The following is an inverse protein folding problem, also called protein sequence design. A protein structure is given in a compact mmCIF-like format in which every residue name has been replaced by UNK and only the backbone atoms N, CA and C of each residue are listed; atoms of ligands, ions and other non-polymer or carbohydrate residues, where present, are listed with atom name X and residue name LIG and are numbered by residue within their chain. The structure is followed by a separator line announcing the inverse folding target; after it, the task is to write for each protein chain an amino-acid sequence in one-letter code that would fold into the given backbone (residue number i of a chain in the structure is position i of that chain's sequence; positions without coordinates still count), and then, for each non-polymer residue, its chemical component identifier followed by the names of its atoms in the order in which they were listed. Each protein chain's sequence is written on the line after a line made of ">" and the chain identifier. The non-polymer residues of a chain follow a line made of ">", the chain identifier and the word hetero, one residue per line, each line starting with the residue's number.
data_IF_076473276293
#
_entry.id   IF_076473276293
#
_cell.length_a   1.000
_cell.length_b   1.000
_cell.length_c   1.000
_cell.angle_alpha   90.00
_cell.angle_beta   90.00
_cell.angle_gamma   90.00
#
_symmetry.space_group_name_H-M   'P 1'
#
loop_
_entity.id
_entity.type
_entity.pdbx_description
1 polymer ?
#
# COMPACT_ATOMS: atom_id res chain seq x y z
N UNK A 1 -32.04 48.35 40.78
CA UNK A 1 -32.45 49.35 39.43
C UNK A 1 -30.45 48.91 38.90
N UNK A 2 -30.63 48.11 38.37
CA UNK A 2 -30.47 47.95 37.19
C UNK A 2 -29.12 48.91 36.39
N UNK A 3 -28.49 48.18 35.67
CA UNK A 3 -27.95 47.40 34.24
C UNK A 3 -26.48 46.82 34.30
N UNK A 4 -26.42 46.00 33.82
CA UNK A 4 -24.37 45.91 32.86
C UNK A 4 -25.40 46.66 31.61
N UNK A 5 -24.10 46.97 30.83
CA UNK A 5 -24.07 46.90 29.31
C UNK A 5 -22.78 46.08 29.31
N UNK A 6 -22.33 45.53 28.32
CA UNK A 6 -20.93 45.16 27.46
C UNK A 6 -20.52 46.29 26.48
N UNK A 7 -19.63 46.50 26.31
CA UNK A 7 -18.77 47.08 25.25
C UNK A 7 -19.09 45.27 23.52
N UNK A 8 -20.11 45.92 22.78
CA UNK A 8 -19.64 45.00 21.95
C UNK A 8 -18.95 44.96 20.62
N UNK A 9 -18.85 43.71 19.95
CA UNK A 9 -18.66 43.22 18.27
C UNK A 9 -17.40 43.70 17.87
N UNK A 10 -16.79 42.73 17.55
CA UNK A 10 -15.59 42.41 16.38
C UNK A 10 -15.54 40.67 16.25
N UNK A 11 -16.71 40.84 15.39
CA UNK A 11 -15.97 39.24 15.22
C UNK A 11 -15.02 39.29 14.06
N UNK A 12 -14.18 38.85 14.37
CA UNK A 12 -13.48 38.10 13.49
C UNK A 12 -13.47 36.92 12.55
N UNK A 13 -14.41 37.08 11.59
CA UNK A 13 -14.01 35.57 10.43
C UNK A 13 -12.87 35.48 10.02
N UNK A 14 -12.47 34.31 10.29
CA UNK A 14 -10.96 33.97 9.56
C UNK A 14 -11.38 33.42 7.93
N UNK A 15 -11.18 34.61 7.10
CA UNK A 15 -11.31 34.60 5.59
C UNK A 15 -10.30 33.32 5.21
N UNK A 16 -11.37 32.33 4.47
CA UNK A 16 -10.71 31.26 3.93
C UNK A 16 -10.13 31.62 3.24
N UNK A 17 -8.53 31.86 3.30
CA UNK A 17 -7.67 31.52 1.94
C UNK A 17 -7.66 30.58 1.11
N UNK A 18 -8.09 30.35 0.43
CA UNK A 18 -8.29 29.07 -0.80
C UNK A 18 -6.73 29.74 -1.48
N UNK A 19 -6.12 28.47 -1.16
CA UNK A 19 -4.45 28.62 -1.97
C UNK A 19 -4.73 28.13 -3.18
N UNK A 20 -4.58 28.61 -4.33
CA UNK A 20 -4.31 27.89 -5.73
C UNK A 20 -3.47 27.09 -5.38
N UNK A 21 -3.17 25.88 -5.46
CA UNK A 21 -2.17 25.07 -5.51
C UNK A 21 -1.47 25.01 -7.03
N UNK A 22 -0.37 24.96 -7.17
CA UNK A 22 0.68 24.69 -8.01
C UNK A 22 0.98 23.20 -9.08
N UNK A 23 -0.32 22.84 -8.93
CA UNK A 23 -0.24 21.61 -9.53
C UNK A 23 -1.51 21.20 -9.69
N UNK A 24 -1.83 20.44 -11.35
CA UNK A 24 -3.70 20.31 -11.83
C UNK A 24 -4.15 19.32 -10.59
N UNK A 25 -5.52 19.35 -10.54
CA UNK A 25 -6.14 18.50 -9.36
C UNK A 25 -6.07 16.58 -9.70
N UNK A 26 -5.78 16.63 -11.06
CA UNK A 26 -5.65 15.01 -10.98
C UNK A 26 -4.63 14.83 -10.42
N UNK A 27 -3.64 15.42 -10.88
CA UNK A 27 -2.21 14.78 -9.83
C UNK A 27 -2.33 15.11 -8.87
N UNK A 28 -3.22 15.59 -7.78
CA UNK A 28 -3.58 15.61 -6.50
C UNK A 28 -4.12 14.43 -5.96
N UNK A 29 -5.28 14.28 -6.75
CA UNK A 29 -5.93 13.03 -6.46
C UNK A 29 -5.63 11.90 -6.67
N UNK A 30 -4.91 11.90 -7.94
CA UNK A 30 -3.50 10.38 -7.99
C UNK A 30 -2.51 10.53 -6.77
N UNK A 31 -2.38 11.28 -5.97
CA UNK A 31 -1.61 11.07 -4.92
C UNK A 31 -2.05 11.13 -3.70
N UNK A 32 -2.97 11.83 -3.40
CA UNK A 32 -4.58 11.57 -2.30
C UNK A 32 -4.32 10.00 -2.14
N UNK A 33 -4.70 9.12 -2.59
CA UNK A 33 -4.93 7.73 -3.53
C UNK A 33 -4.13 6.93 -2.53
N UNK A 34 -2.44 7.02 -2.89
CA UNK A 34 -1.46 6.12 -2.72
C UNK A 34 -0.75 7.08 -1.07
N UNK A 35 -1.28 8.04 -0.86
CA UNK A 35 -0.87 8.92 0.11
C UNK A 35 -1.84 8.19 1.50
N UNK A 36 -3.13 8.16 1.05
CA UNK A 36 -3.71 7.58 2.29
C UNK A 36 -3.77 6.36 2.47
N UNK A 37 -3.84 5.23 1.67
CA UNK A 37 -3.79 4.05 1.54
C UNK A 37 -1.90 3.59 2.33
N UNK A 38 -1.01 4.44 1.86
CA UNK A 38 0.56 4.12 1.74
C UNK A 38 0.82 4.87 3.76
N UNK A 39 -0.27 5.54 3.84
CA UNK A 39 -0.39 5.85 5.21
C UNK A 39 -0.77 5.00 6.39
N UNK A 40 -1.25 3.57 5.86
CA UNK A 40 -1.51 2.90 7.22
C UNK A 40 -0.24 1.93 6.92
N UNK A 41 0.77 1.54 6.11
CA UNK A 41 1.35 0.57 6.30
C UNK A 41 2.63 0.00 6.32
N UNK A 42 3.56 1.90 6.73
CA UNK A 42 5.11 1.68 7.16
C UNK A 42 5.47 2.63 8.17
N UNK A 43 4.66 4.02 7.88
CA UNK A 43 5.40 5.43 8.64
C UNK A 43 4.74 5.81 9.89
N UNK A 44 3.48 5.25 10.00
CA UNK A 44 2.86 6.41 10.89
C UNK A 44 2.50 5.24 12.17
N UNK A 45 2.65 4.13 12.26
CA UNK A 45 2.63 3.24 13.85
C UNK A 45 3.79 3.74 14.42
N UNK A 46 4.43 4.67 13.89
CA UNK A 46 5.76 5.42 14.75
C UNK A 46 5.78 6.78 14.72
N UNK A 47 4.71 7.87 14.00
CA UNK A 47 4.23 8.69 14.42
C UNK A 47 3.64 9.31 14.82
N UNK A 48 2.29 8.83 14.86
CA UNK A 48 1.20 8.98 16.04
C UNK A 48 1.73 8.66 17.55
N UNK A 49 3.26 8.12 17.31
CA UNK A 49 3.69 7.86 18.42
C UNK A 49 4.27 9.28 19.17
N UNK A 50 4.59 9.92 18.39
CA UNK A 50 5.67 11.18 18.73
C UNK A 50 5.12 12.45 18.29
N UNK A 51 4.09 12.79 18.28
CA UNK A 51 3.74 14.16 17.87
C UNK A 51 4.18 14.78 16.59
N UNK A 52 4.41 14.38 15.54
CA UNK A 52 5.03 14.64 14.57
C UNK A 52 4.23 14.55 12.90
N UNK A 53 4.25 15.65 12.75
CA UNK A 53 3.22 15.56 11.11
C UNK A 53 3.25 14.73 10.33
N UNK A 54 2.01 14.05 9.93
CA UNK A 54 2.17 12.54 9.13
C UNK A 54 2.69 12.69 7.73
N UNK A 55 2.37 14.03 7.39
CA UNK A 55 3.24 13.96 6.02
C UNK A 55 5.07 14.37 6.44
N UNK A 56 5.20 15.19 7.36
CA UNK A 56 7.02 15.08 7.41
C UNK A 56 7.15 13.96 7.55
N UNK A 57 7.05 13.13 8.40
CA UNK A 57 7.37 11.81 8.55
C UNK A 57 7.34 11.12 7.68
N UNK A 58 6.27 10.95 6.64
CA UNK A 58 5.99 10.17 5.21
C UNK A 58 7.67 10.76 4.54
N UNK A 59 7.71 12.28 4.37
CA UNK A 59 9.03 12.84 3.54
C UNK A 59 10.43 11.84 4.14
N UNK A 60 10.37 12.59 5.03
CA UNK A 60 11.56 11.85 5.78
C UNK A 60 11.78 10.88 5.80
N UNK A 61 10.76 9.56 5.95
CA UNK A 61 10.90 8.04 5.51
C UNK A 61 11.09 7.61 3.88
N UNK A 62 10.53 8.37 2.90
CA UNK A 62 10.59 8.19 1.79
C UNK A 62 12.12 8.98 1.47
N UNK A 63 12.89 9.97 1.68
CA UNK A 63 14.09 10.07 1.67
C UNK A 63 14.82 9.43 2.13
N UNK A 64 14.59 8.75 3.29
CA UNK A 64 15.63 7.66 3.72
C UNK A 64 15.46 6.61 3.19
N UNK A 65 14.35 5.74 2.55
CA UNK A 65 14.48 4.90 1.94
C UNK A 65 14.71 5.47 0.30
N UNK A 66 14.49 6.18 -0.29
CA UNK A 66 15.26 6.58 -1.75
C UNK A 66 16.72 6.76 -1.68
N UNK A 67 17.09 7.20 -0.40
CA UNK A 67 18.61 7.09 -0.71
C UNK A 67 19.50 5.54 -0.47
N UNK A 68 18.66 4.77 0.47
CA UNK A 68 19.09 3.86 0.41
C UNK A 68 19.24 2.46 -0.53
N UNK A 69 17.74 2.82 -1.65
CA UNK A 69 17.50 2.18 -2.70
C UNK A 69 18.46 2.58 -3.30
N UNK A 70 18.60 4.06 -4.13
CA UNK A 70 19.74 4.65 -4.97
C UNK A 70 20.75 4.38 -4.75
N UNK A 71 21.58 3.96 -3.39
CA UNK A 71 22.85 4.02 -3.19
C UNK A 71 23.23 2.53 -3.61
N UNK A 72 22.67 1.90 -3.19
CA UNK A 72 22.26 0.12 -3.83
C UNK A 72 22.42 0.13 -5.01
N UNK A 73 21.77 0.33 -5.70
CA UNK A 73 21.00 0.30 -6.94
C UNK A 73 22.26 0.78 -7.87
N UNK A 74 23.17 2.04 -7.49
CA UNK A 74 23.87 2.88 -7.87
C UNK A 74 25.48 1.74 -8.05
N UNK A 75 25.59 1.47 -6.57
CA UNK A 75 27.18 1.15 -6.31
C UNK A 75 26.57 -0.12 -6.87
N UNK A 76 25.60 -1.22 -7.01
CA UNK A 76 25.40 -2.41 -7.32
C UNK A 76 25.66 -2.49 -9.24
N UNK A 77 25.17 -1.33 -9.76
CA UNK A 77 24.95 -1.11 -11.14
C UNK A 77 26.79 -1.10 -11.86
N UNK A 78 27.41 -0.26 -11.10
CA UNK A 78 28.84 0.84 -10.73
C UNK A 78 29.26 -1.06 -10.92
N UNK A 79 29.78 -1.68 -9.85
CA UNK A 79 30.43 -2.81 -9.84
C UNK A 79 29.92 -3.61 -10.98
N UNK A 80 29.22 -3.89 -11.10
CA UNK A 80 28.63 -5.19 -12.19
C UNK A 80 29.07 -4.13 -13.71
N UNK A 81 29.08 -3.23 -14.29
CA UNK A 81 29.80 -2.61 -14.91
C UNK A 81 31.38 -2.49 -14.92
N UNK A 82 32.10 -2.65 -13.90
CA UNK A 82 33.12 -2.87 -13.82
C UNK A 82 33.79 -3.79 -13.72
N UNK A 83 32.74 -5.10 -13.31
CA UNK A 83 33.08 -6.28 -13.38
C UNK A 83 32.74 -6.97 -15.26
N UNK A 84 32.98 -6.08 -16.30
CA UNK A 84 32.25 -6.47 -17.63
C UNK A 84 31.14 -6.40 -17.55
N UNK A 85 30.09 -6.29 -17.22
CA UNK A 85 28.72 -6.05 -18.07
C UNK A 85 27.86 -7.28 -17.75
N UNK A 86 26.21 -7.41 -17.76
CA UNK A 86 25.66 -8.61 -17.05
C UNK A 86 25.76 -10.05 -18.19
N UNK A 87 26.42 -9.60 -19.19
CA UNK A 87 26.53 -11.06 -20.27
C UNK A 87 27.61 -11.83 -19.58
N UNK A 88 28.52 -11.63 -18.76
CA UNK A 88 29.75 -12.51 -18.68
C UNK A 88 29.72 -12.51 -17.03
N UNK A 89 28.95 -12.48 -16.31
CA UNK A 89 28.81 -12.42 -14.83
C UNK A 89 28.47 -13.66 -14.37
N UNK A 90 28.99 -14.54 -13.54
CA UNK A 90 29.24 -15.57 -12.48
C UNK A 90 27.99 -15.44 -11.54
N UNK A 91 27.14 -16.49 -11.08
CA UNK A 91 26.27 -15.92 -9.91
C UNK A 91 27.14 -15.37 -9.09
N UNK A 92 28.29 -15.72 -8.67
CA UNK A 92 28.93 -15.55 -7.83
C UNK A 92 29.82 -14.03 -7.62
N UNK A 93 29.71 -13.45 -8.81
CA UNK A 93 30.27 -12.17 -9.06
C UNK A 93 28.86 -11.23 -8.72
N UNK A 94 27.92 -11.85 -9.24
CA UNK A 94 26.34 -11.00 -9.57
C UNK A 94 26.65 -11.02 -7.08
N UNK A 95 26.74 -11.84 -6.12
CA UNK A 95 26.51 -11.60 -5.40
C UNK A 95 27.93 -10.89 -4.48
N UNK A 96 28.68 -10.68 -5.26
CA UNK A 96 29.76 -9.71 -4.85
C UNK A 96 29.30 -8.47 -4.65
N UNK A 97 28.70 -8.04 -6.10
CA UNK A 97 28.48 -6.64 -6.69
C UNK A 97 26.98 -6.65 -5.78
N UNK A 98 25.95 -7.49 -5.29
CA UNK A 98 25.01 -7.23 -4.31
C UNK A 98 25.58 -6.95 -2.78
N UNK A 99 26.39 -7.62 -2.56
CA UNK A 99 27.14 -7.30 -1.39
C UNK A 99 28.21 -6.20 -1.26
N UNK A 100 28.44 -5.55 -2.32
CA UNK A 100 29.45 -4.34 -2.50
C UNK A 100 27.83 -3.12 -2.59
N UNK A 101 26.87 -3.74 -3.49
CA UNK A 101 25.69 -2.41 -2.96
C UNK A 101 24.95 -2.71 -1.47
N UNK A 102 25.27 -3.40 -1.20
CA UNK A 102 24.52 -3.85 0.12
C UNK A 102 24.97 -2.53 1.48
N UNK A 103 26.22 -3.21 1.55
CA UNK A 103 27.41 -2.43 2.08
C UNK A 103 27.62 -0.94 1.95
N UNK A 104 27.31 -0.48 0.57
CA UNK A 104 27.38 1.07 0.63
C UNK A 104 26.21 1.51 0.78
N UNK A 105 25.05 0.85 0.89
CA UNK A 105 23.62 1.19 0.97
C UNK A 105 23.64 1.49 2.50
N UNK A 106 24.27 0.24 3.00
CA UNK A 106 24.34 0.19 4.71
C UNK A 106 25.06 1.42 5.63
N UNK A 107 26.18 1.85 4.76
CA UNK A 107 26.92 2.90 4.89
C UNK A 107 26.33 4.16 4.76
N UNK A 108 25.59 4.60 3.92
CA UNK A 108 24.28 5.59 3.68
C UNK A 108 23.47 5.67 4.81
N UNK A 109 23.30 4.48 5.23
CA UNK A 109 22.28 3.89 6.50
C UNK A 109 22.62 4.06 7.56
N UNK A 110 23.72 4.17 7.73
CA UNK A 110 24.34 4.39 8.98
C UNK A 110 24.77 5.96 9.26
N UNK A 111 25.24 6.56 8.19
CA UNK A 111 24.91 8.62 7.92
C UNK A 111 23.87 9.10 8.58
N UNK A 112 22.67 8.74 8.38
CA UNK A 112 21.72 8.83 8.52
C UNK A 112 21.21 9.10 10.04
N UNK A 113 21.92 7.93 10.28
CA UNK A 113 21.33 7.16 12.07
C UNK A 113 22.57 7.91 12.86
N UNK A 114 24.07 8.78 12.46
CA UNK A 114 25.03 9.01 12.94
C UNK A 114 26.28 8.33 12.84
N UNK A 115 27.45 8.70 13.22
CA UNK A 115 28.98 7.70 12.59
C UNK A 115 29.05 6.83 12.98
N UNK A 116 28.72 6.51 14.41
CA UNK A 116 28.72 5.18 15.09
C UNK A 116 28.16 4.40 14.59
N UNK A 117 27.43 4.04 13.69
CA UNK A 117 26.18 3.19 13.34
C UNK A 117 26.65 2.67 11.97
N UNK A 118 27.62 3.40 11.27
CA UNK A 118 28.29 3.30 9.98
C UNK A 118 28.49 1.90 9.94
N UNK A 119 29.48 1.08 10.58
CA UNK A 119 30.62 0.07 10.46
C UNK A 119 29.19 -1.06 10.62
N UNK A 120 28.42 -1.42 11.58
CA UNK A 120 27.30 -2.32 12.32
C UNK A 120 26.48 -2.45 11.09
N UNK A 121 26.01 -1.20 10.18
CA UNK A 121 25.00 -1.25 9.05
C UNK A 121 25.44 -1.65 8.04
N UNK A 122 26.64 -1.35 7.43
CA UNK A 122 27.55 -2.06 6.32
C UNK A 122 27.09 -3.31 6.41
N UNK A 123 27.41 -4.01 7.72
CA UNK A 123 27.92 -5.52 7.97
C UNK A 123 26.45 -6.04 7.75
N UNK A 124 25.33 -5.63 8.70
CA UNK A 124 24.26 -5.84 8.14
C UNK A 124 23.64 -5.96 6.97
N UNK A 125 23.63 -4.58 5.92
CA UNK A 125 22.97 -4.51 4.43
C UNK A 125 23.65 -5.14 3.70
N UNK A 126 25.24 -5.86 3.53
CA UNK A 126 26.19 -6.37 2.67
C UNK A 126 25.70 -8.14 3.42
N UNK A 127 25.86 -8.24 4.05
CA UNK A 127 25.06 -9.43 4.47
C UNK A 127 23.31 -9.99 3.86
N UNK A 128 22.28 -8.68 3.99
CA UNK A 128 21.19 -9.03 3.31
C UNK A 128 21.44 -8.89 1.88
N UNK A 129 21.96 -8.01 1.56
CA UNK A 129 22.41 -7.98 -0.13
C UNK A 129 23.11 -9.16 -0.67
N UNK A 130 24.05 -10.05 -0.08
CA UNK A 130 24.54 -11.40 -0.23
C UNK A 130 23.83 -12.30 -0.25
N UNK A 131 22.63 -12.62 0.81
CA UNK A 131 21.94 -13.49 1.07
C UNK A 131 20.72 -13.19 0.10
N UNK A 132 20.17 -12.07 -0.16
CA UNK A 132 18.90 -11.88 -1.23
C UNK A 132 19.98 -12.29 -3.16
N UNK A 133 20.86 -11.83 -3.19
CA UNK A 133 21.34 -12.46 -4.14
C UNK A 133 21.13 -14.12 -4.43
N UNK A 134 22.11 -14.49 -3.07
CA UNK A 134 22.24 -16.54 -3.45
C UNK A 134 20.83 -17.01 -3.35
N UNK A 135 19.56 -16.23 -2.70
CA UNK A 135 18.00 -16.31 -2.66
C UNK A 135 17.57 -16.50 -4.02
N UNK A 136 18.24 -15.14 -5.00
CA UNK A 136 17.46 -15.03 -6.17
C UNK A 136 18.46 -16.47 -7.27
N UNK A 137 19.65 -16.36 -6.74
CA UNK A 137 20.36 -17.26 -7.99
C UNK A 137 19.97 -18.59 -8.03
N UNK A 138 19.29 -18.79 -6.73
CA UNK A 138 18.49 -20.14 -5.86
C UNK A 138 17.11 -20.32 -6.88
N UNK A 139 16.64 -19.30 -7.33
CA UNK A 139 15.15 -19.59 -7.82
C UNK A 139 15.49 -19.23 -9.42
N UNK A 140 16.76 -18.36 -10.10
CA UNK A 140 17.40 -18.92 -11.15
C UNK A 140 17.49 -20.12 -11.62
N UNK A 141 17.99 -20.70 -10.82
CA UNK A 141 18.72 -21.88 -11.07
C UNK A 141 17.60 -23.26 -10.89
N UNK A 142 16.54 -22.74 -10.28
CA UNK A 142 15.54 -23.80 -10.51
C UNK A 142 14.77 -23.72 -11.78
N UNK A 143 15.23 -24.75 -12.80
CA UNK A 143 14.54 -24.47 -14.34
C UNK A 143 12.89 -23.96 -14.19
N UNK A 144 12.49 -23.81 -15.30
CA UNK A 144 11.12 -23.18 -15.09
C UNK A 144 10.57 -24.59 -15.23
N UNK A 145 10.00 -25.31 -14.00
CA UNK A 145 9.21 -26.32 -13.93
C UNK A 145 7.69 -25.53 -14.43
N UNK A 146 7.50 -26.46 -15.79
CA UNK A 146 6.27 -26.21 -16.30
C UNK A 146 5.22 -26.12 -15.29
N UNK A 147 4.96 -24.53 -15.38
CA UNK A 147 4.16 -24.08 -14.16
C UNK A 147 3.20 -25.03 -13.94
N UNK A 148 3.14 -26.25 -13.60
CA UNK A 148 1.82 -27.28 -12.97
C UNK A 148 0.90 -26.10 -12.45
N UNK A 149 -0.15 -26.08 -12.74
CA UNK A 149 -1.26 -25.02 -12.82
C UNK A 149 -2.11 -25.25 -11.28
N UNK A 150 -1.32 -26.32 -10.49
CA UNK A 150 -1.42 -26.01 -8.72
C UNK A 150 -0.14 -25.32 -8.11
N UNK A 151 0.13 -23.91 -8.57
CA UNK A 151 1.38 -24.06 -7.74
C UNK A 151 0.51 -23.44 -5.75
N UNK A 152 0.71 -24.21 -5.53
CA UNK A 152 0.06 -24.00 -3.90
C UNK A 152 0.01 -22.59 -2.94
N UNK A 153 0.64 -21.42 -3.44
CA UNK A 153 0.75 -20.24 -3.20
C UNK A 153 -0.38 -19.70 -3.16
N UNK A 154 -0.96 -19.61 -4.71
CA UNK A 154 -1.88 -19.19 -4.76
C UNK A 154 -3.15 -19.60 -4.69
N UNK A 155 -3.30 -20.93 -4.32
CA UNK A 155 -4.23 -21.93 -3.48
C UNK A 155 -4.32 -21.47 -2.09
N UNK A 156 -3.12 -20.80 -1.34
CA UNK A 156 -3.49 -21.15 -0.04
C UNK A 156 -4.05 -19.84 0.23
N UNK A 157 -4.91 -19.89 1.40
CA UNK A 157 -6.29 -19.51 1.71
C UNK A 157 -5.86 -17.87 2.81
N UNK A 158 -4.89 -17.35 2.45
CA UNK A 158 -3.74 -16.37 2.54
C UNK A 158 -3.83 -15.66 0.97
N UNK A 159 -4.14 -15.76 -0.09
CA UNK A 159 -3.77 -15.41 -1.22
C UNK A 159 -5.80 -14.44 -1.58
N UNK A 160 -5.65 -13.30 -1.71
CA UNK A 160 -7.03 -12.80 -2.31
C UNK A 160 -6.70 -12.35 -3.70
N UNK A 161 -5.95 -12.86 -4.58
CA UNK A 161 -6.69 -13.70 -5.87
C UNK A 161 -6.39 -15.79 -6.08
N UNK A 162 -7.24 -16.13 -5.29
CA UNK A 162 -7.71 -17.74 -5.71
C UNK A 162 -8.23 -17.62 -7.12
N UNK A 163 -7.25 -18.66 -7.85
CA UNK A 163 -7.94 -19.11 -8.71
C UNK A 163 -8.47 -20.20 -8.87
N UNK A 164 -10.32 -19.65 -9.01
CA UNK A 164 -11.54 -20.59 -9.18
C UNK A 164 -10.79 -21.39 -10.33
N UNK A 165 -11.20 -23.24 -10.00
CA UNK A 165 -11.03 -23.96 -11.21
C UNK A 165 -12.88 -24.03 -12.01
N UNK A 166 -13.01 -23.99 -13.02
CA UNK A 166 -14.29 -23.92 -13.87
C UNK A 166 -15.72 -24.50 -12.80
N UNK A 167 -15.54 -25.34 -12.47
CA UNK A 167 -15.92 -26.16 -11.55
C UNK A 167 -16.59 -25.25 -10.37
N UNK A 168 -15.80 -24.79 -9.95
CA UNK A 168 -15.96 -24.03 -8.59
C UNK A 168 -16.01 -22.85 -9.02
N UNK A 169 -16.10 -22.13 -9.80
CA UNK A 169 -16.87 -21.24 -10.55
C UNK A 169 -18.17 -20.80 -10.76
N UNK A 170 -19.03 -22.04 -11.19
CA UNK A 170 -20.20 -22.67 -11.68
C UNK A 170 -20.79 -22.80 -10.45
N UNK A 171 -20.15 -23.47 -9.31
CA UNK A 171 -21.35 -24.21 -8.02
C UNK A 171 -21.35 -22.31 -7.13
N UNK A 172 -20.23 -21.90 -7.24
CA UNK A 172 -20.64 -20.39 -6.70
C UNK A 172 -21.27 -19.41 -7.10
N UNK A 173 -21.78 -19.46 -8.53
CA UNK A 173 -22.56 -18.63 -9.49
C UNK A 173 -23.89 -19.27 -8.86
N UNK A 174 -24.13 -20.57 -9.16
CA UNK A 174 -25.30 -21.12 -8.63
C UNK A 174 -26.00 -20.92 -6.78
N UNK A 175 -24.55 -21.35 -6.29
CA UNK A 175 -25.10 -20.20 -5.06
C UNK A 175 -26.00 -18.94 -4.66
N UNK A 176 -24.68 -17.92 -5.59
CA UNK A 176 -25.44 -16.63 -5.52
C UNK A 176 -26.86 -16.36 -6.13
N UNK A 177 -26.78 -16.95 -6.95
CA UNK A 177 -28.18 -17.24 -8.25
C UNK A 177 -29.69 -17.81 -7.33
N UNK A 178 -29.34 -18.59 -6.66
CA UNK A 178 -30.26 -19.15 -5.20
C UNK A 178 -30.61 -17.90 -4.27
N UNK A 179 -29.06 -17.45 -3.85
CA UNK A 179 -29.50 -16.55 -2.91
C UNK A 179 -30.14 -14.96 -3.20
N UNK A 180 -30.10 -14.98 -4.47
CA UNK A 180 -30.75 -13.51 -4.82
C UNK A 180 -32.13 -13.79 -5.46
N UNK A 181 -32.57 -15.25 -5.54
CA UNK A 181 -33.91 -15.41 -6.22
C UNK A 181 -34.79 -15.35 -4.56
N UNK A 182 -33.89 -15.91 -3.28
CA UNK A 182 -34.72 -15.94 -2.44
C UNK A 182 -34.91 -14.30 -1.81
N UNK A 183 -33.95 -13.29 -1.96
CA UNK A 183 -33.99 -12.19 -1.91
C UNK A 183 -34.86 -11.00 -2.41
N UNK A 184 -35.21 -11.75 -3.60
CA UNK A 184 -35.85 -11.26 -4.57
C UNK A 184 -37.82 -12.01 -4.22
N UNK A 185 -37.85 -12.92 -3.43
CA UNK A 185 -39.19 -13.56 -3.03
C UNK A 185 -39.62 -12.91 -2.07
N UNK A 186 -38.32 -12.80 -0.88
CA UNK A 186 -39.21 -11.76 -0.10
C UNK A 186 -39.32 -10.18 -0.21
N UNK A 187 -38.73 -9.64 -1.23
CA UNK A 187 -39.32 -8.75 -1.86
C UNK A 187 -40.43 -8.40 -2.33
N UNK A 188 -40.97 -8.92 -2.90
CA UNK A 188 -42.14 -9.79 -3.51
C UNK A 188 -43.12 -9.17 -2.30
N UNK A 189 -42.55 -10.49 -1.58
CA UNK A 189 -43.57 -10.29 -0.44
C UNK A 189 -44.15 -9.30 0.28
N UNK A 190 -42.63 -8.13 0.42
CA UNK A 190 -42.94 -7.06 1.09
C UNK A 190 -43.52 -5.81 0.09
N UNK A 191 -43.44 -6.09 -1.28
CA UNK A 191 -44.27 -5.04 -2.13
C UNK A 191 -45.23 -5.57 -1.61
N UNK A 192 -46.14 -6.82 -1.88
CA UNK A 192 -47.43 -7.24 -1.89
C UNK A 192 -47.88 -6.58 -0.57
N UNK A 193 -46.94 -6.69 0.24
CA UNK A 193 -47.98 -6.08 1.96
C UNK A 193 -48.37 -4.66 1.71
N UNK A 194 -47.04 -3.59 1.22
CA UNK A 194 -47.24 -2.38 0.84
C UNK A 194 -48.22 -1.76 -0.12
N UNK A 195 -48.29 -2.59 -1.00
CA UNK A 195 -49.82 -2.64 -2.40
C UNK A 195 -51.00 -2.71 -1.36
N UNK A 196 -51.03 -3.75 -0.36
CA UNK A 196 -52.30 -3.67 0.87
C UNK A 196 -52.39 -2.69 1.67
N UNK A 197 -51.68 -1.86 2.05
CA UNK A 197 -51.31 -0.93 3.22
C UNK A 197 -52.35 0.06 2.00
N UNK A 198 -51.57 0.41 1.10
CA UNK A 198 -52.28 1.77 0.18
C UNK A 198 -53.63 1.47 -0.05
N UNK A 199 -53.36 -0.07 -0.77
CA UNK A 199 -54.81 0.18 -0.70
C UNK A 199 -56.30 0.10 0.04
N UNK A 200 -55.57 0.11 1.46
CA UNK A 200 -56.58 0.27 2.79
C UNK A 200 -57.03 1.49 3.48
N UNK A 201 -55.32 2.09 3.07
CA UNK A 201 -55.37 3.86 3.34
C UNK A 201 -56.10 4.38 2.16
N UNK A 202 -56.06 3.88 1.17
CA UNK A 202 -56.80 4.71 -0.33
C UNK A 202 -58.26 4.42 0.34
N UNK A 203 -59.15 3.33 0.56
CA UNK A 203 -60.45 2.98 0.67
C UNK A 203 -60.88 3.50 1.82
N UNK A 204 -59.90 4.04 2.84
CA UNK A 204 -60.24 4.73 4.43
C UNK A 204 -60.52 6.53 4.09
N UNK A 205 -59.33 6.58 3.44
CA UNK A 205 -59.73 7.93 2.49
C UNK A 205 -60.87 8.66 1.70
N UNK A 206 -61.58 7.52 1.43
CA UNK A 206 -62.92 7.91 0.41
C UNK A 206 -64.55 7.31 1.33
N UNK A 207 -64.30 7.26 2.12
CA UNK A 207 -65.42 6.66 3.05
C UNK A 207 -65.63 8.55 3.94
#
# INVERSE_FOLDING_TARGET
>A
MSNKPEPSSGALQPQQHKKRGILPPEIIDLIVAPVKVGSFTAGVAGAIARDTSPVASGAVTGFQWFALGGSFWFTRSMTVRAMGGNEQLRPVDKTIASTIGGSAAGAVAGLIRGPGKILPAMAMWGVLGAGGQIVANGLSNRKPKVRDENESWLRSNWSPLRKLTDQEYIDMMEEKILRVDADIALIDDRIAELKSIDRTTKDENKA
#
